data_IF_399616860156
#
_entry.id   IF_399616860156
#
_cell.length_a   1.000
_cell.length_b   1.000
_cell.length_c   1.000
_cell.angle_alpha   90.00
_cell.angle_beta   90.00
_cell.angle_gamma   90.00
#
_symmetry.space_group_name_H-M   'P 1'
#
loop_
_entity.id
_entity.type
_entity.pdbx_description
1 polymer ?
#
# COMPACT_ATOMS: atom_id res chain seq x y z
N UNK A 1 -0.15 -10.38 -17.92
CA UNK A 1 -1.20 -11.04 -16.90
C UNK A 1 -1.85 -9.47 -15.59
N UNK A 2 -0.63 -9.17 -14.94
CA UNK A 2 -0.58 -8.34 -13.63
C UNK A 2 -1.30 -6.86 -14.39
N UNK A 3 -0.02 -6.78 -14.90
CA UNK A 3 0.44 -5.64 -15.47
C UNK A 3 -0.85 -5.07 -16.77
N UNK A 4 -1.59 -6.09 -17.55
CA UNK A 4 -2.03 -6.05 -18.23
C UNK A 4 -4.01 -5.96 -17.63
N UNK A 5 -4.03 -6.45 -16.65
CA UNK A 5 -5.53 -6.46 -15.78
C UNK A 5 -5.58 -4.78 -14.37
N UNK A 6 -3.88 -3.97 -14.88
CA UNK A 6 -3.85 -2.93 -13.90
C UNK A 6 -3.98 -1.74 -15.21
N UNK A 7 -3.47 -2.07 -16.10
CA UNK A 7 -4.14 -1.56 -17.79
C UNK A 7 -5.54 -1.35 -17.79
N UNK A 8 -6.10 -2.35 -17.91
CA UNK A 8 -7.35 -2.69 -18.33
C UNK A 8 -8.13 -2.10 -17.38
N UNK A 9 -7.69 -2.06 -16.33
CA UNK A 9 -9.00 -1.21 -15.04
C UNK A 9 -8.73 0.17 -15.19
N UNK A 10 -7.50 0.56 -15.61
CA UNK A 10 -6.89 2.08 -15.74
C UNK A 10 -7.92 2.93 -17.35
N UNK A 11 -7.67 1.87 -17.96
CA UNK A 11 -8.10 1.78 -19.59
C UNK A 11 -9.73 1.95 -19.36
N UNK A 12 -10.73 1.53 -18.32
CA UNK A 12 -11.84 1.47 -17.75
C UNK A 12 -12.07 3.30 -17.16
N UNK A 13 -11.12 3.61 -16.38
CA UNK A 13 -11.07 4.46 -15.57
C UNK A 13 -11.45 4.17 -14.18
N UNK A 14 -11.22 3.05 -14.16
CA UNK A 14 -11.88 2.62 -12.59
C UNK A 14 -10.72 2.25 -11.64
N UNK A 15 -9.83 3.04 -11.77
CA UNK A 15 -8.37 2.70 -11.16
C UNK A 15 -8.68 3.93 -9.66
N UNK A 16 -8.02 3.71 -8.71
CA UNK A 16 -8.37 4.92 -7.46
C UNK A 16 -6.40 5.15 -7.47
N UNK A 17 -6.70 6.77 -7.56
CA UNK A 17 -5.22 6.87 -7.19
C UNK A 17 -4.85 7.61 -5.30
N UNK A 18 -4.15 7.56 -5.27
CA UNK A 18 -4.08 8.47 -3.50
C UNK A 18 -2.70 8.38 -3.36
N UNK A 19 -2.48 9.86 -2.86
CA UNK A 19 -0.78 9.64 -2.07
C UNK A 19 -0.73 10.80 -1.05
N UNK A 20 0.18 9.91 0.11
CA UNK A 20 0.55 11.08 1.35
C UNK A 20 1.72 11.42 1.46
N UNK A 21 2.16 12.65 1.92
CA UNK A 21 3.44 12.63 2.81
C UNK A 21 3.68 12.89 4.32
N UNK A 22 4.36 12.05 4.93
CA UNK A 22 4.24 11.49 6.34
C UNK A 22 5.24 13.31 6.67
N UNK A 23 4.89 13.80 8.09
CA UNK A 23 5.48 14.73 8.58
C UNK A 23 6.98 14.49 8.31
N UNK A 24 7.75 13.25 8.64
CA UNK A 24 8.89 13.18 8.22
C UNK A 24 9.76 13.32 6.80
N UNK A 25 8.83 13.71 6.29
CA UNK A 25 8.98 13.97 4.58
C UNK A 25 9.20 12.57 3.71
N UNK A 26 8.71 11.39 4.54
CA UNK A 26 8.50 9.92 3.25
C UNK A 26 6.85 10.36 2.68
N UNK A 27 6.93 10.26 1.40
CA UNK A 27 5.74 9.97 0.22
C UNK A 27 6.00 8.78 -0.10
N UNK A 28 4.35 8.52 -0.30
CA UNK A 28 3.75 7.26 -1.05
C UNK A 28 2.62 7.69 -1.35
N UNK A 29 2.72 7.00 -3.14
CA UNK A 29 1.55 6.95 -3.93
C UNK A 29 1.15 5.55 -4.28
N UNK A 30 -0.06 5.41 -4.08
CA UNK A 30 -0.94 3.86 -4.35
C UNK A 30 -1.79 4.14 -5.47
N UNK A 31 -1.64 3.49 -6.72
CA UNK A 31 -2.60 3.27 -7.33
C UNK A 31 -3.48 1.75 -7.32
N UNK A 32 -4.88 1.81 -7.05
CA UNK A 32 -5.54 0.62 -7.09
C UNK A 32 -6.30 0.33 -8.27
N UNK A 33 -6.28 -0.89 -8.48
CA UNK A 33 -7.28 -1.76 -9.54
C UNK A 33 -7.56 -2.70 -9.61
N UNK A 34 -9.17 -1.95 -8.45
CA UNK A 34 -10.00 -2.68 -7.47
C UNK A 34 -10.75 -3.99 -8.40
N UNK A 35 -10.73 -4.09 -9.28
CA UNK A 35 -11.64 -5.51 -9.96
C UNK A 35 -10.29 -5.78 -10.68
N UNK A 36 -9.50 -5.55 -10.49
CA UNK A 36 -7.98 -6.71 -10.51
C UNK A 36 -8.06 -7.16 -9.59
N UNK A 37 -7.92 -6.85 -8.64
CA UNK A 37 -7.36 -6.82 -7.03
C UNK A 37 -5.85 -6.80 -7.13
N UNK A 38 -5.43 -5.70 -7.64
CA UNK A 38 -3.83 -5.34 -7.80
C UNK A 38 -3.88 -4.03 -7.55
N UNK A 39 -2.58 -3.44 -6.36
CA UNK A 39 -2.64 -2.21 -6.31
C UNK A 39 -1.32 -1.78 -6.72
N UNK A 40 -0.46 -0.51 -6.88
CA UNK A 40 1.06 -0.45 -6.91
C UNK A 40 1.13 0.74 -6.34
N UNK A 41 2.10 0.19 -4.93
CA UNK A 41 2.56 1.59 -4.46
C UNK A 41 4.26 1.85 -4.66
N UNK A 42 4.24 3.28 -4.81
CA UNK A 42 5.42 3.87 -4.76
C UNK A 42 5.89 4.84 -3.63
N UNK A 43 7.31 4.17 -2.88
CA UNK A 43 7.45 4.81 -1.70
C UNK A 43 8.62 5.28 -2.05
N UNK A 44 8.80 6.77 -1.78
CA UNK A 44 10.16 7.37 -1.64
C UNK A 44 10.77 7.93 -0.19
N UNK A 45 12.20 8.22 -0.14
CA UNK A 45 12.10 9.23 1.28
C UNK A 45 12.24 8.19 2.23
N UNK A 46 12.09 7.34 2.03
CA UNK A 46 12.93 6.07 2.99
C UNK A 46 13.99 5.83 3.58
N UNK A 47 14.68 5.65 4.45
CA UNK A 47 16.29 5.12 4.77
C UNK A 47 15.94 3.94 4.46
N UNK A 48 17.36 3.50 4.27
CA UNK A 48 17.74 1.91 4.64
C UNK A 48 16.89 1.40 6.02
N UNK A 49 16.37 0.37 6.29
CA UNK A 49 15.80 -0.26 7.33
C UNK A 49 17.26 -0.61 8.64
N UNK A 50 17.24 -0.28 9.40
CA UNK A 50 18.19 -1.31 10.58
C UNK A 50 18.04 -2.35 10.44
N UNK A 51 19.42 -2.57 10.82
CA UNK A 51 20.22 -4.00 11.12
C UNK A 51 18.74 -4.88 11.84
N UNK A 52 18.23 -6.33 11.22
CA UNK A 52 17.31 -6.74 11.71
C UNK A 52 16.03 -6.38 11.74
N UNK A 53 15.43 -5.73 10.77
CA UNK A 53 14.45 -4.62 10.37
C UNK A 53 14.39 -4.84 8.89
N UNK A 54 13.07 -4.55 8.70
CA UNK A 54 12.27 -4.78 7.02
C UNK A 54 11.15 -3.77 7.52
N UNK A 55 10.60 -3.13 6.31
CA UNK A 55 9.84 -2.54 5.90
C UNK A 55 8.50 -3.67 5.59
N UNK A 56 7.32 -2.70 6.22
CA UNK A 56 6.21 -3.99 5.99
C UNK A 56 5.00 -3.14 5.58
N UNK A 57 4.56 -3.59 4.46
CA UNK A 57 3.45 -2.76 3.53
C UNK A 57 1.89 -3.25 4.20
N UNK A 58 0.25 -2.46 4.31
CA UNK A 58 -0.57 -2.97 4.82
C UNK A 58 -1.34 -2.68 4.62
N UNK A 59 -2.98 -3.49 4.01
CA UNK A 59 -3.89 -2.64 3.78
C UNK A 59 -4.84 -2.67 4.42
N UNK A 60 -5.50 -2.03 4.80
CA UNK A 60 -6.12 -1.22 6.13
C UNK A 60 -7.57 -2.06 5.55
N UNK A 61 -8.94 -2.32 6.40
CA UNK A 61 -10.06 -2.78 6.73
C UNK A 61 -10.30 -2.70 7.70
N UNK A 62 -11.11 -1.17 7.66
CA UNK A 62 -11.74 -1.17 9.39
C UNK A 62 -10.00 -1.23 10.25
N UNK A 63 -10.22 -1.62 11.33
CA UNK A 63 -9.27 -1.63 12.37
C UNK A 63 -8.62 -2.64 12.15
N UNK A 64 -8.69 -3.71 11.01
CA UNK A 64 -7.54 -4.50 10.64
C UNK A 64 -6.87 -4.27 9.22
N UNK A 65 -5.72 -4.89 9.79
CA UNK A 65 -4.19 -4.52 8.97
C UNK A 65 -4.16 -5.84 8.25
N UNK A 66 -3.84 -5.95 6.85
CA UNK A 66 -3.73 -7.05 5.89
C UNK A 66 -2.47 -6.59 5.78
N UNK A 67 -1.18 -7.64 5.76
CA UNK A 67 -0.09 -7.53 5.34
C UNK A 67 0.17 -7.67 3.78
N UNK A 68 0.68 -6.64 3.03
CA UNK A 68 0.71 -6.38 1.60
C UNK A 68 2.05 -6.88 0.83
N UNK A 69 2.80 -6.96 2.12
CA UNK A 69 4.38 -7.35 1.54
C UNK A 69 5.24 -6.51 2.25
N UNK A 70 6.57 -7.08 2.50
CA UNK A 70 8.01 -6.54 2.96
C UNK A 70 8.71 -5.95 1.92
N UNK A 71 9.00 -5.25 2.48
CA UNK A 71 10.89 -4.48 1.27
C UNK A 71 11.80 -3.95 1.93
N UNK A 72 12.87 -3.61 1.34
CA UNK A 72 13.82 -3.04 2.56
C UNK A 72 14.37 -1.59 1.86
N UNK A 73 14.06 -1.02 0.47
CA UNK A 73 14.07 -0.08 0.38
C UNK A 73 12.58 0.84 -0.36
N UNK A 74 12.61 1.95 -0.51
CA UNK A 74 11.69 2.40 -1.70
C UNK A 74 11.74 1.78 -2.95
N UNK A 75 10.70 2.75 -3.81
CA UNK A 75 10.59 2.04 -5.05
C UNK A 75 9.02 1.43 -4.97
N UNK A 76 8.78 1.01 -6.19
CA UNK A 76 7.23 0.60 -6.65
C UNK A 76 7.34 -0.75 -6.08
N UNK A 77 6.48 -1.23 -5.40
CA UNK A 77 5.85 -2.17 -5.06
C UNK A 77 4.38 -2.66 -5.71
N UNK A 78 4.56 -3.90 -5.87
CA UNK A 78 3.08 -4.61 -6.51
C UNK A 78 2.30 -4.88 -5.30
N UNK A 79 1.53 -5.08 -4.70
CA UNK A 79 0.22 -5.65 -4.22
C UNK A 79 -0.72 -5.86 -5.03
N UNK A 80 -0.67 -7.49 -4.58
CA UNK A 80 -1.81 -8.52 -4.86
C UNK A 80 -2.54 -9.03 -3.52
N UNK A 81 -3.49 -8.44 -2.82
CA UNK A 81 -3.91 -8.87 -1.94
C UNK A 81 -5.34 -10.09 -2.33
N UNK A 82 -5.51 -9.85 -3.50
CA UNK A 82 -6.74 -10.33 -4.81
C UNK A 82 -8.22 -9.85 -3.79
N UNK A 83 -9.26 -10.28 -4.60
CA UNK A 83 -10.70 -9.93 -4.52
C UNK A 83 -10.87 -8.47 -4.51
N UNK A 84 -11.32 -7.75 -4.21
CA UNK A 84 -12.36 -6.23 -4.51
C UNK A 84 -11.48 -5.08 -3.92
N UNK A 85 -10.64 -4.69 -3.85
CA UNK A 85 -9.89 -3.31 -2.96
C UNK A 85 -10.88 -2.43 -2.82
N UNK A 86 -11.91 -2.42 -3.44
CA UNK A 86 -12.45 -0.89 -2.97
C UNK A 86 -13.14 -1.31 -0.95
N UNK A 87 -12.81 -2.62 -0.73
CA UNK A 87 -12.64 -3.76 0.67
C UNK A 87 -11.61 -2.24 2.23
N UNK A 88 -10.64 -2.01 1.07
CA UNK A 88 -9.76 -1.11 2.18
C UNK A 88 -9.55 0.03 1.91
N UNK A 89 -9.65 0.64 3.20
CA UNK A 89 -9.87 1.85 3.58
C UNK A 89 -8.34 2.94 3.31
N UNK A 90 -7.45 2.41 3.58
CA UNK A 90 -5.93 2.79 3.45
C UNK A 90 -5.01 1.93 3.15
N UNK A 91 -3.57 2.58 2.87
CA UNK A 91 -2.50 2.00 2.60
C UNK A 91 -2.01 2.57 3.56
N UNK A 92 -0.83 1.39 4.31
CA UNK A 92 0.09 1.94 5.74
C UNK A 92 1.60 1.61 5.66
N UNK A 93 2.35 2.04 5.76
CA UNK A 93 3.56 1.19 6.01
C UNK A 93 4.33 1.28 7.14
N UNK A 94 5.02 0.39 8.11
CA UNK A 94 5.20 0.20 9.06
C UNK A 94 7.18 -0.38 8.95
N UNK A 95 7.74 -0.05 10.34
CA UNK A 95 9.32 -1.02 10.33
C UNK A 95 9.05 -1.90 11.11
N UNK A 96 9.20 -3.07 10.68
CA UNK A 96 8.95 -4.25 11.47
C UNK A 96 10.25 -5.18 11.84
N UNK A 97 9.79 -6.23 12.52
CA UNK A 97 11.43 -7.20 12.42
C UNK A 97 11.19 -8.09 11.57
N UNK A 98 12.96 -8.21 10.96
CA UNK A 98 12.97 -9.26 9.90
C UNK A 98 11.94 -10.56 9.98
N UNK A 99 11.39 -10.74 9.01
CA UNK A 99 10.10 -12.02 8.96
C UNK A 99 8.88 -11.07 9.06
N UNK A 100 8.63 -9.68 9.15
CA UNK A 100 7.82 -9.22 9.39
C UNK A 100 6.83 -9.42 10.38
N UNK A 101 5.63 -8.92 10.84
CA UNK A 101 4.82 -9.18 11.87
C UNK A 101 3.28 -9.81 11.17
N UNK A 102 2.51 -10.38 12.43
CA UNK A 102 1.15 -11.07 11.48
C UNK A 102 0.34 -9.48 11.61
N UNK A 103 0.17 -8.18 12.86
CA UNK A 103 -0.24 -7.21 12.74
C UNK A 103 1.00 -6.19 12.96
N UNK A 104 0.43 -4.89 12.98
CA UNK A 104 1.75 -3.64 12.59
C UNK A 104 1.79 -3.59 14.13
N UNK A 105 3.47 -3.89 14.32
CA UNK A 105 3.84 -3.64 15.96
C UNK A 105 4.53 -2.29 16.05
N UNK A 106 4.83 -1.42 15.11
CA UNK A 106 5.19 0.03 15.47
C UNK A 106 4.38 0.90 14.67
N UNK A 107 4.07 2.48 15.28
CA UNK A 107 3.69 3.40 14.55
C UNK A 107 3.85 3.41 12.66
N UNK A 108 2.47 3.94 12.06
CA UNK A 108 2.96 3.78 10.88
C UNK A 108 4.00 5.01 10.41
N UNK A 109 4.96 4.82 9.39
CA UNK A 109 5.48 5.81 8.83
C UNK A 109 4.87 6.97 8.15
N UNK A 110 3.94 6.27 7.00
CA UNK A 110 3.04 6.95 6.02
C UNK A 110 2.11 6.18 6.15
N UNK A 111 0.26 7.05 5.90
CA UNK A 111 -1.02 6.50 5.78
C UNK A 111 -1.26 6.96 4.73
N UNK A 112 -1.79 6.15 3.78
CA UNK A 112 -2.19 6.81 2.62
C UNK A 112 -4.24 6.31 2.24
N UNK A 113 -4.89 7.38 3.43
CA UNK A 113 -6.55 7.36 3.11
C UNK A 113 -6.48 7.30 1.04
N UNK A 114 -7.63 5.88 1.60
CA UNK A 114 -8.40 5.55 -0.35
C UNK A 114 -9.05 6.31 -0.06
N UNK A 115 -9.65 7.98 -0.85
CA UNK A 115 -11.03 8.05 -0.50
C UNK A 115 -11.84 7.11 -1.51
N UNK A 116 -12.90 6.74 -0.57
CA UNK A 116 -13.92 5.91 -1.09
C UNK A 116 -14.70 6.65 -2.19
N UNK A 117 -14.77 6.64 -2.91
CA UNK A 117 -15.40 7.53 -3.96
C UNK A 117 -16.73 7.52 -3.39
N UNK A 118 -17.26 8.73 -3.50
CA UNK A 118 -18.45 9.01 -3.20
C UNK A 118 -19.44 8.65 -3.65
N UNK A 119 -20.13 7.22 -3.46
CA UNK A 119 -20.85 7.24 -4.16
C UNK A 119 -22.08 8.03 -4.85
N UNK A 120 -22.09 8.71 -5.93
CA UNK A 120 -22.89 9.18 -6.09
C UNK A 120 -24.09 8.54 -7.12
#
# INVERSE_FOLDING_TARGET
AARDALLADAARGETLRAAATSSSGIQASVLLAPRAGLAVAVLDGLPPPPAGRTYQAWLIDGDTAHSAGLFASGGPLVLAPGGDLRRFAAFAVTLEAEGGAPAPTSEPLVVVPFALAARR
#
